data_IF_924406136491
#
_entry.id   IF_924406136491
#
_cell.length_a   1.000
_cell.length_b   1.000
_cell.length_c   1.000
_cell.angle_alpha   90.00
_cell.angle_beta   90.00
_cell.angle_gamma   90.00
#
_symmetry.space_group_name_H-M   'P 1'
#
loop_
_entity.id
_entity.type
_entity.pdbx_description
1 polymer ?
#
# COMPACT_ATOMS: atom_id res chain seq x y z
N UNK A 1 -55.88 -72.91 -30.85
CA UNK A 1 -55.17 -71.35 -30.85
C UNK A 1 -54.82 -70.93 -29.37
N UNK A 2 -53.11 -71.01 -29.47
CA UNK A 2 -52.23 -70.79 -30.77
C UNK A 2 -51.44 -69.85 -29.90
N UNK A 3 -50.33 -69.85 -28.82
CA UNK A 3 -49.44 -69.21 -28.29
C UNK A 3 -48.70 -68.38 -28.90
N UNK A 4 -48.24 -67.18 -28.98
CA UNK A 4 -46.95 -66.67 -29.88
C UNK A 4 -46.01 -67.22 -29.47
N UNK A 5 -44.87 -67.78 -30.46
CA UNK A 5 -43.65 -67.95 -30.15
C UNK A 5 -42.77 -66.94 -29.26
N UNK A 6 -41.71 -67.93 -28.24
CA UNK A 6 -41.29 -66.99 -27.74
C UNK A 6 -39.93 -66.70 -28.52
N UNK A 7 -39.46 -64.96 -28.92
CA UNK A 7 -38.20 -65.22 -29.62
C UNK A 7 -37.07 -64.99 -28.20
N UNK A 8 -36.14 -65.39 -28.51
CA UNK A 8 -34.90 -65.18 -27.68
C UNK A 8 -33.98 -64.55 -27.83
N UNK A 9 -33.62 -63.21 -27.31
CA UNK A 9 -33.06 -61.82 -27.53
C UNK A 9 -31.48 -62.05 -27.91
N UNK A 10 -30.97 -61.23 -29.17
CA UNK A 10 -29.65 -61.51 -29.72
C UNK A 10 -28.27 -61.56 -28.44
N UNK A 11 -27.76 -62.41 -29.47
CA UNK A 11 -26.72 -62.28 -28.56
C UNK A 11 -25.58 -61.78 -28.64
N UNK A 12 -24.72 -60.63 -27.67
CA UNK A 12 -24.28 -59.34 -27.33
C UNK A 12 -22.57 -60.02 -27.04
N UNK A 13 -21.91 -60.12 -28.14
CA UNK A 13 -20.27 -60.38 -27.88
C UNK A 13 -19.89 -59.66 -26.81
N UNK A 14 -19.09 -59.61 -25.72
CA UNK A 14 -18.20 -58.76 -25.09
C UNK A 14 -17.42 -57.72 -25.95
N UNK A 15 -17.74 -56.41 -25.33
CA UNK A 15 -16.83 -55.50 -25.40
C UNK A 15 -15.28 -55.64 -24.86
N UNK A 16 -14.63 -55.48 -25.98
CA UNK A 16 -13.10 -55.68 -25.36
C UNK A 16 -12.41 -54.11 -25.28
N UNK A 17 -12.27 -53.93 -24.04
CA UNK A 17 -11.53 -52.28 -23.51
C UNK A 17 -11.04 -52.36 -24.44
N UNK A 18 -10.19 -51.12 -25.02
CA UNK A 18 -9.39 -50.40 -26.36
C UNK A 18 -8.12 -50.39 -24.94
N UNK A 19 -6.89 -51.10 -24.73
CA UNK A 19 -5.72 -51.13 -24.62
C UNK A 19 -4.70 -49.87 -24.85
N UNK A 20 -4.85 -48.25 -24.60
CA UNK A 20 -3.97 -47.41 -24.86
C UNK A 20 -2.98 -47.54 -23.13
N UNK A 21 -1.70 -47.06 -23.54
CA UNK A 21 -0.67 -47.08 -22.57
C UNK A 21 -0.62 -45.78 -22.29
N UNK A 22 -0.56 -45.52 -21.06
CA UNK A 22 -0.51 -44.60 -20.27
C UNK A 22 0.40 -43.01 -20.99
N UNK A 23 0.26 -42.09 -21.33
CA UNK A 23 1.24 -40.89 -22.01
C UNK A 23 1.89 -40.63 -20.60
N UNK A 24 3.08 -40.68 -20.55
CA UNK A 24 3.94 -39.76 -19.66
C UNK A 24 4.33 -38.46 -20.53
N UNK A 25 4.49 -37.65 -19.66
CA UNK A 25 4.36 -36.28 -19.73
C UNK A 25 6.03 -36.05 -19.42
N UNK A 26 7.08 -36.10 -20.37
CA UNK A 26 8.72 -35.23 -19.85
C UNK A 26 8.70 -34.33 -20.16
N UNK A 27 8.76 -33.61 -19.36
CA UNK A 27 9.07 -31.79 -19.26
C UNK A 27 10.56 -32.61 -19.38
N UNK A 28 11.48 -31.18 -20.37
CA UNK A 28 13.17 -31.12 -20.46
C UNK A 28 13.27 -29.90 -19.22
N UNK A 29 14.11 -30.42 -18.15
CA UNK A 29 14.37 -28.94 -16.88
C UNK A 29 15.28 -27.99 -18.13
N UNK A 30 14.56 -26.44 -17.64
CA UNK A 30 15.05 -25.58 -17.95
C UNK A 30 16.87 -25.17 -17.31
N UNK A 31 17.56 -24.99 -18.55
CA UNK A 31 19.11 -24.18 -18.36
C UNK A 31 18.84 -23.31 -18.07
N UNK A 32 19.70 -22.76 -16.97
CA UNK A 32 19.73 -21.34 -17.09
C UNK A 32 20.96 -20.61 -17.99
N UNK A 33 20.06 -19.77 -18.37
CA UNK A 33 21.13 -18.82 -19.33
C UNK A 33 22.82 -18.36 -18.42
N UNK A 34 23.40 -18.92 -19.34
CA UNK A 34 25.01 -18.70 -18.74
C UNK A 34 25.47 -17.06 -19.65
N UNK A 35 25.01 -15.88 -19.07
CA UNK A 35 25.95 -15.00 -19.46
C UNK A 35 27.15 -14.76 -18.30
N UNK A 36 28.46 -14.24 -19.01
CA UNK A 36 29.49 -14.07 -18.23
C UNK A 36 29.51 -12.53 -18.09
N UNK A 37 30.10 -12.46 -16.41
CA UNK A 37 30.20 -11.11 -16.28
C UNK A 37 31.30 -10.49 -17.15
N UNK A 38 30.31 -8.88 -17.74
CA UNK A 38 31.40 -7.70 -18.48
C UNK A 38 31.82 -7.22 -16.96
N UNK A 39 34.00 -7.83 -17.85
CA UNK A 39 34.87 -6.77 -17.13
C UNK A 39 35.02 -5.85 -17.85
N UNK A 40 35.10 -4.23 -17.04
CA UNK A 40 35.49 -3.42 -18.01
C UNK A 40 37.14 -3.45 -17.76
N UNK A 41 37.79 -2.66 -18.74
CA UNK A 41 39.12 -3.08 -18.88
C UNK A 41 39.93 -1.53 -18.18
N UNK A 42 40.89 -1.93 -17.76
CA UNK A 42 41.95 -0.89 -17.01
C UNK A 42 42.33 0.09 -17.72
N UNK A 43 42.37 1.43 -17.30
CA UNK A 43 42.75 2.49 -17.94
C UNK A 43 44.11 2.85 -17.19
N UNK A 44 45.49 2.96 -17.32
CA UNK A 44 46.35 3.01 -16.96
C UNK A 44 46.66 5.13 -16.44
N UNK A 45 47.51 4.96 -15.25
CA UNK A 45 47.03 6.62 -14.61
C UNK A 45 48.29 6.86 -15.28
N UNK A 46 47.93 9.08 -16.02
CA UNK A 46 49.05 9.27 -16.34
C UNK A 46 49.42 10.46 -15.79
N UNK A 47 50.64 10.50 -15.33
CA UNK A 47 51.30 11.81 -14.56
C UNK A 47 50.31 13.58 -14.63
N UNK A 48 50.89 14.38 -13.14
CA UNK A 48 50.57 15.67 -13.44
C UNK A 48 51.63 16.39 -13.92
N UNK A 49 51.63 17.52 -14.06
CA UNK A 49 52.50 18.51 -14.53
C UNK A 49 51.91 19.83 -14.62
N UNK A 50 52.19 20.84 -13.48
CA UNK A 50 52.21 22.36 -13.43
C UNK A 50 53.48 23.13 -13.14
N UNK A 51 53.67 24.17 -13.48
CA UNK A 51 53.19 25.06 -13.28
C UNK A 51 53.60 26.35 -13.94
N UNK A 52 54.35 27.33 -13.57
CA UNK A 52 52.73 29.05 -13.26
C UNK A 52 52.88 30.31 -14.61
N UNK A 53 51.77 31.07 -14.11
CA UNK A 53 52.53 33.15 -14.46
C UNK A 53 51.76 33.77 -13.39
N UNK A 54 52.62 34.61 -12.76
CA UNK A 54 52.33 35.70 -11.64
C UNK A 54 52.11 37.15 -12.72
N UNK A 55 51.29 38.31 -11.92
CA UNK A 55 50.39 39.03 -13.02
C UNK A 55 51.43 40.54 -12.78
N UNK A 56 50.83 41.54 -13.05
CA UNK A 56 51.19 43.00 -12.86
C UNK A 56 50.16 43.87 -12.16
N UNK A 57 50.12 44.05 -11.08
CA UNK A 57 50.17 45.40 -10.34
C UNK A 57 48.98 46.48 -10.93
N UNK A 58 48.39 46.83 -9.66
CA UNK A 58 47.23 47.97 -9.97
C UNK A 58 47.75 49.42 -9.82
N UNK A 59 47.37 50.55 -10.03
CA UNK A 59 47.12 51.35 -9.03
C UNK A 59 45.57 51.97 -9.44
N UNK A 60 45.25 53.30 -8.12
CA UNK A 60 43.50 53.06 -7.63
C UNK A 60 42.71 54.41 -8.12
N UNK A 61 41.16 54.28 -8.26
CA UNK A 61 40.61 55.50 -8.30
C UNK A 61 39.30 55.05 -7.74
N UNK A 62 39.05 55.64 -6.69
CA UNK A 62 37.42 55.66 -6.06
C UNK A 62 36.50 56.65 -7.05
N UNK A 63 35.00 57.33 -6.39
CA UNK A 63 33.87 56.86 -7.36
C UNK A 63 33.56 57.89 -7.94
N UNK A 64 32.44 57.22 -8.68
CA UNK A 64 31.18 58.61 -8.64
C UNK A 64 29.75 58.04 -7.90
N UNK A 65 29.45 58.54 -6.30
CA UNK A 65 28.10 58.66 -6.22
C UNK A 65 27.22 58.44 -7.32
N UNK A 66 26.25 57.03 -7.03
CA UNK A 66 24.89 57.09 -7.14
C UNK A 66 24.28 55.59 -7.30
N UNK A 67 23.24 54.88 -7.02
CA UNK A 67 22.43 53.54 -7.23
C UNK A 67 21.38 53.54 -7.86
N UNK A 68 22.17 53.16 -9.35
CA UNK A 68 20.28 52.59 -9.85
C UNK A 68 19.79 51.14 -9.71
N UNK A 69 18.44 51.76 -8.98
CA UNK A 69 18.07 50.42 -8.35
C UNK A 69 18.13 48.95 -9.66
N UNK A 70 18.57 48.01 -9.09
CA UNK A 70 18.48 46.75 -9.80
C UNK A 70 17.96 45.39 -8.48
N UNK A 71 16.56 45.26 -8.56
CA UNK A 71 16.50 44.10 -7.70
C UNK A 71 17.31 42.85 -7.82
N UNK A 72 18.45 42.28 -7.11
CA UNK A 72 19.46 41.24 -7.23
C UNK A 72 18.51 40.15 -7.04
N UNK A 73 17.69 39.63 -7.79
CA UNK A 73 17.44 38.19 -6.86
C UNK A 73 18.75 36.93 -6.51
N UNK A 74 18.00 36.83 -4.77
CA UNK A 74 19.56 35.99 -4.86
C UNK A 74 19.73 34.90 -5.07
N UNK A 75 21.35 34.01 -5.59
CA UNK A 75 21.67 33.05 -5.85
C UNK A 75 20.12 31.53 -5.54
N UNK A 76 19.82 30.98 -6.56
CA UNK A 76 19.37 29.81 -6.60
C UNK A 76 20.21 28.92 -5.98
N UNK A 77 19.29 29.11 -4.32
CA UNK A 77 20.28 27.23 -3.67
C UNK A 77 19.33 26.65 -3.77
N UNK A 78 19.18 25.24 -4.48
CA UNK A 78 17.73 24.38 -4.55
C UNK A 78 17.61 23.87 -3.34
N UNK A 79 16.28 24.36 -2.88
CA UNK A 79 15.79 23.88 -1.65
C UNK A 79 16.18 22.47 -1.23
N UNK A 80 16.84 21.89 -0.09
CA UNK A 80 16.90 20.25 0.04
C UNK A 80 15.17 19.98 -0.50
N UNK A 81 15.01 19.13 -1.07
CA UNK A 81 13.96 18.05 -1.51
C UNK A 81 12.82 17.55 -0.04
N UNK A 82 12.77 18.50 0.57
CA UNK A 82 11.68 18.58 1.47
C UNK A 82 10.35 18.40 -0.02
N UNK A 83 9.33 17.18 0.06
CA UNK A 83 8.66 17.23 -0.48
C UNK A 83 7.68 17.89 0.56
N UNK A 84 7.37 19.35 0.04
CA UNK A 84 6.26 19.99 1.38
C UNK A 84 5.05 19.35 0.08
N UNK A 85 4.28 17.98 0.32
CA UNK A 85 3.51 18.21 0.63
C UNK A 85 3.09 19.10 1.99
N UNK A 86 2.38 19.98 1.96
CA UNK A 86 1.40 20.36 2.92
C UNK A 86 0.88 19.22 3.49
N UNK A 87 1.16 18.84 4.54
CA UNK A 87 -0.41 18.38 5.17
C UNK A 87 -1.79 18.79 4.88
N UNK A 88 -2.28 18.40 3.87
CA UNK A 88 -3.96 19.27 3.95
C UNK A 88 -4.04 18.77 5.69
N UNK A 89 -3.85 19.93 6.41
CA UNK A 89 -5.10 19.73 7.09
C UNK A 89 -5.80 20.58 6.86
N UNK A 90 -7.06 19.80 6.78
CA UNK A 90 -8.38 20.47 6.85
C UNK A 90 -8.60 21.51 7.74
N UNK A 91 -8.20 22.78 7.00
CA UNK A 91 -8.85 23.78 7.70
C UNK A 91 -9.88 23.35 8.56
N UNK A 92 -9.77 23.20 9.86
CA UNK A 92 -10.66 22.02 11.07
C UNK A 92 -11.34 23.66 11.56
N UNK A 93 -12.66 24.29 10.93
CA UNK A 93 -13.57 25.08 11.23
C UNK A 93 -13.70 24.40 12.88
N UNK A 94 -13.36 25.05 13.77
CA UNK A 94 -12.67 24.99 14.98
C UNK A 94 -13.57 23.70 15.55
N UNK A 95 -13.46 22.44 15.68
CA UNK A 95 -13.46 21.75 16.79
C UNK A 95 -13.18 22.14 18.14
N UNK A 96 -13.84 23.02 18.94
CA UNK A 96 -13.65 23.48 19.97
C UNK A 96 -15.10 22.46 21.06
N UNK A 97 -14.60 21.54 21.67
CA UNK A 97 -15.77 21.03 22.10
C UNK A 97 -16.92 21.40 23.02
N UNK A 98 -16.98 23.01 22.61
CA UNK A 98 -18.13 23.97 23.01
C UNK A 98 -18.50 24.86 21.69
N UNK A 99 -18.65 24.39 20.86
CA UNK A 99 -19.36 24.43 19.14
C UNK A 99 -19.99 23.78 19.45
N UNK A 100 -21.45 24.31 19.05
CA UNK A 100 -22.46 23.93 18.63
C UNK A 100 -22.96 24.13 16.98
N UNK A 101 -23.04 22.96 16.45
CA UNK A 101 -22.91 21.06 17.16
C UNK A 101 -22.17 20.56 17.04
N UNK A 102 -21.82 19.92 18.37
CA UNK A 102 -20.49 19.53 18.92
C UNK A 102 -20.07 18.60 17.68
N UNK A 103 -18.82 18.82 17.18
CA UNK A 103 -18.05 17.94 15.88
C UNK A 103 -17.32 16.89 16.65
N UNK A 104 -18.05 15.41 16.21
CA UNK A 104 -17.46 14.22 16.95
C UNK A 104 -15.84 14.72 16.97
N UNK A 105 -15.66 14.39 18.49
CA UNK A 105 -14.15 14.04 18.92
C UNK A 105 -13.80 12.68 19.42
N UNK A 106 -12.75 11.78 17.94
CA UNK A 106 -12.95 10.51 19.16
C UNK A 106 -12.38 10.43 20.46
N UNK A 107 -12.44 9.30 20.98
CA UNK A 107 -11.60 9.26 22.83
C UNK A 107 -10.84 7.90 22.21
N UNK A 108 -9.65 7.48 22.67
CA UNK A 108 -9.03 6.72 23.01
C UNK A 108 -10.04 5.50 22.98
N UNK A 109 -11.34 5.54 23.70
CA UNK A 109 -12.05 4.15 23.90
C UNK A 109 -12.50 4.10 23.01
N UNK A 110 -13.32 5.15 21.94
CA UNK A 110 -13.68 4.79 20.44
C UNK A 110 -12.69 4.48 19.58
N UNK A 111 -11.48 4.66 19.17
CA UNK A 111 -10.36 4.49 18.69
C UNK A 111 -9.91 3.01 18.78
N UNK A 112 -9.68 2.63 19.99
CA UNK A 112 -10.03 1.22 20.19
C UNK A 112 -11.28 0.54 19.72
N UNK A 113 -11.81 0.72 20.37
CA UNK A 113 -13.04 -0.18 19.69
C UNK A 113 -13.53 -0.12 18.54
N UNK A 114 -13.48 1.08 17.25
CA UNK A 114 -12.98 0.95 15.95
C UNK A 114 -11.91 -0.40 15.56
N UNK A 115 -10.94 0.09 16.13
CA UNK A 115 -9.76 -0.91 16.00
C UNK A 115 -10.16 -2.56 16.33
N UNK A 116 -10.70 -2.69 17.25
CA UNK A 116 -11.14 -4.35 17.69
C UNK A 116 -12.77 -4.63 16.59
N UNK A 117 -13.63 -3.61 16.45
CA UNK A 117 -14.35 -4.37 15.41
C UNK A 117 -13.85 -4.53 14.32
N UNK A 118 -13.35 -3.72 13.44
CA UNK A 118 -12.36 -3.70 12.37
C UNK A 118 -11.66 -4.57 11.99
N UNK A 119 -10.68 -5.02 12.87
CA UNK A 119 -9.96 -6.25 13.30
C UNK A 119 -10.34 -7.76 13.00
N UNK A 120 -11.63 -7.61 13.79
CA UNK A 120 -12.86 -8.97 14.07
C UNK A 120 -13.39 -9.13 12.85
N UNK A 121 -13.95 -7.81 12.19
CA UNK A 121 -14.53 -8.29 10.71
C UNK A 121 -13.18 -8.55 9.58
N UNK A 122 -12.63 -8.25 9.98
CA UNK A 122 -11.24 -8.41 8.69
C UNK A 122 -10.87 -9.80 8.57
N UNK A 123 -10.63 -10.23 9.97
CA UNK A 123 -10.26 -11.67 10.33
C UNK A 123 -11.11 -12.61 9.72
N UNK A 124 -12.89 -12.36 10.13
CA UNK A 124 -13.56 -13.42 9.55
C UNK A 124 -13.57 -13.21 8.40
N UNK A 125 -13.92 -12.15 7.49
CA UNK A 125 -14.24 -11.95 6.29
C UNK A 125 -12.52 -12.76 5.57
N UNK A 126 -11.18 -12.73 6.05
CA UNK A 126 -10.06 -13.41 5.55
C UNK A 126 -10.76 -14.93 5.91
N UNK A 127 -11.30 -15.43 6.82
CA UNK A 127 -11.04 -16.72 7.03
C UNK A 127 -12.50 -17.44 6.01
N UNK A 128 -13.55 -16.35 5.42
CA UNK A 128 -14.56 -16.80 4.94
C UNK A 128 -14.46 -16.36 2.93
N UNK A 129 -13.08 -15.59 2.71
CA UNK A 129 -13.05 -15.13 1.56
C UNK A 129 -12.77 -15.70 0.10
N UNK A 130 -13.29 -15.63 -1.10
CA UNK A 130 -12.55 -16.23 -2.18
C UNK A 130 -11.58 -16.30 -3.28
N UNK A 131 -11.22 -15.27 -2.87
CA UNK A 131 -9.66 -15.06 -3.45
C UNK A 131 -8.52 -14.83 -2.36
N UNK A 132 -7.10 -15.66 -2.69
CA UNK A 132 -6.04 -15.25 -2.13
C UNK A 132 -5.65 -14.10 -1.56
N UNK A 133 -5.75 -12.89 -2.74
CA UNK A 133 -4.93 -11.62 -2.45
C UNK A 133 -5.34 -10.95 -1.45
N UNK A 134 -7.26 -11.06 -1.93
CA UNK A 134 -7.92 -9.89 -0.92
C UNK A 134 -7.87 -10.76 0.43
N UNK A 135 -7.70 -11.62 0.48
CA UNK A 135 -7.62 -12.82 1.98
C UNK A 135 -6.58 -11.96 2.55
N UNK A 136 -4.82 -12.49 2.04
CA UNK A 136 -4.29 -11.72 2.26
C UNK A 136 -4.34 -10.48 2.76
N UNK A 137 -4.88 -9.66 2.15
CA UNK A 137 -4.94 -7.89 2.35
C UNK A 137 -5.83 -8.12 3.86
N UNK A 138 -6.74 -8.36 3.69
CA UNK A 138 -7.80 -8.76 5.08
C UNK A 138 -6.94 -8.96 6.34
N UNK A 139 -6.11 -9.97 6.28
CA UNK A 139 -5.30 -10.79 7.29
C UNK A 139 -4.05 -9.39 7.63
N UNK A 140 -3.17 -9.52 6.55
CA UNK A 140 -2.50 -7.79 6.82
C UNK A 140 -3.16 -6.71 7.47
N UNK A 141 -4.15 -6.29 7.21
CA UNK A 141 -4.77 -5.49 7.79
C UNK A 141 -5.59 -5.59 9.39
N UNK A 142 -6.06 -6.95 9.35
CA UNK A 142 -6.45 -7.18 10.95
C UNK A 142 -5.25 -7.46 11.84
N UNK A 143 -3.77 -7.93 11.16
CA UNK A 143 -2.65 -7.62 11.93
C UNK A 143 -1.87 -6.54 12.36
N UNK A 144 -2.41 -5.65 11.36
CA UNK A 144 -1.50 -4.39 11.86
C UNK A 144 -2.96 -3.67 12.50
N UNK A 145 -3.88 -3.16 12.54
CA UNK A 145 -4.99 -3.32 13.68
C UNK A 145 -4.89 -3.26 15.07
N UNK A 146 -4.86 -4.95 15.00
CA UNK A 146 -4.04 -5.72 16.21
C UNK A 146 -2.93 -4.71 16.97
N UNK A 147 -1.64 -4.49 16.07
CA UNK A 147 -0.63 -3.47 16.89
C UNK A 147 -0.65 -2.60 17.66
N UNK A 148 -1.76 -1.88 16.92
CA UNK A 148 -2.51 -0.65 17.45
C UNK A 148 -3.25 -0.52 18.72
N UNK A 149 -3.69 -1.97 19.13
CA UNK A 149 -4.28 -2.89 20.34
C UNK A 149 -3.78 -2.07 21.34
N UNK A 150 -4.32 -1.37 22.62
CA UNK A 150 -3.77 -0.81 23.49
C UNK A 150 -3.03 0.40 23.79
N UNK A 151 -2.64 0.98 22.47
CA UNK A 151 -1.83 1.93 22.15
C UNK A 151 -2.96 3.63 22.90
N UNK A 152 -2.70 4.23 23.51
CA UNK A 152 -3.13 5.33 23.76
C UNK A 152 -2.10 7.02 23.26
N UNK A 153 -3.28 7.77 22.95
CA UNK A 153 -3.00 9.00 22.12
C UNK A 153 -3.14 10.04 22.97
N UNK A 154 -2.80 11.39 22.79
CA UNK A 154 -2.99 12.48 23.55
C UNK A 154 -4.20 13.10 22.63
N UNK A 155 -4.76 14.38 22.95
CA UNK A 155 -5.92 14.87 22.54
C UNK A 155 -6.03 15.45 21.16
N UNK A 156 -4.51 16.00 20.95
CA UNK A 156 -4.29 16.50 20.07
C UNK A 156 -4.22 15.49 18.80
N UNK A 157 -3.77 14.30 18.64
CA UNK A 157 -3.43 13.21 17.89
C UNK A 157 -4.96 12.26 17.91
N UNK A 158 -5.83 12.21 19.27
CA UNK A 158 -7.12 12.25 18.59
C UNK A 158 -7.89 13.12 17.80
N UNK A 159 -7.83 14.23 18.27
CA UNK A 159 -8.63 15.16 16.91
C UNK A 159 -8.15 15.30 15.63
N UNK A 160 -7.06 15.03 15.20
CA UNK A 160 -6.36 14.58 13.68
C UNK A 160 -6.71 13.27 12.85
N UNK A 161 -7.11 11.93 14.26
CA UNK A 161 -6.99 10.99 13.40
C UNK A 161 -8.85 10.97 14.19
N UNK A 162 -10.30 11.83 14.03
CA UNK A 162 -10.88 11.74 14.12
C UNK A 162 -12.15 11.23 12.97
N UNK A 163 -11.84 12.17 12.30
CA UNK A 163 -12.22 11.83 10.61
C UNK A 163 -12.26 10.64 10.62
N UNK A 164 -10.89 9.42 10.65
CA UNK A 164 -10.74 8.52 9.82
C UNK A 164 -11.27 7.53 10.99
N UNK A 165 -11.53 7.53 12.33
CA UNK A 165 -11.68 6.46 13.28
C UNK A 165 -13.37 6.55 13.10
N UNK A 166 -14.23 8.04 12.57
CA UNK A 166 -15.44 7.69 12.31
C UNK A 166 -16.19 7.04 11.61
N UNK A 167 -14.89 7.54 10.43
CA UNK A 167 -15.19 6.84 8.85
C UNK A 167 -15.25 5.37 9.34
N UNK A 168 -13.95 4.84 9.86
CA UNK A 168 -13.72 3.48 10.08
C UNK A 168 -14.73 2.39 10.40
N UNK A 169 -15.44 3.06 12.07
CA UNK A 169 -16.67 3.03 12.43
C UNK A 169 -17.75 2.80 11.68
N UNK A 170 -18.37 3.44 10.89
CA UNK A 170 -19.34 3.71 9.58
C UNK A 170 -18.94 2.92 8.84
N UNK A 171 -17.65 2.50 8.32
CA UNK A 171 -17.89 1.54 7.04
C UNK A 171 -17.65 0.04 7.58
N UNK A 172 -16.76 -0.42 8.85
CA UNK A 172 -17.40 -1.78 9.57
C UNK A 172 -18.75 -1.63 9.82
N UNK A 173 -19.49 -0.73 10.22
CA UNK A 173 -20.75 -1.50 10.65
C UNK A 173 -21.40 -1.70 9.65
N UNK A 174 -21.36 -0.91 8.13
CA UNK A 174 -21.74 -1.45 6.72
C UNK A 174 -21.63 -2.55 6.13
N UNK A 175 -20.38 -3.08 6.11
CA UNK A 175 -20.09 -4.23 5.59
C UNK A 175 -20.50 -5.07 6.44
N UNK A 176 -20.78 -5.00 7.94
CA UNK A 176 -20.80 -5.91 8.39
C UNK A 176 -22.42 -6.67 8.26
N UNK A 177 -22.95 -5.41 7.59
CA UNK A 177 -24.45 -6.08 7.43
C UNK A 177 -25.11 -6.25 5.72
N UNK A 178 -24.22 -5.78 5.20
CA UNK A 178 -24.64 -5.95 3.49
C UNK A 178 -23.22 -6.70 2.66
N UNK A 179 -22.28 -6.94 3.29
CA UNK A 179 -21.06 -7.17 2.44
C UNK A 179 -21.16 -8.40 1.82
N UNK A 180 -20.90 -8.39 -0.08
CA UNK A 180 -20.76 -9.53 -0.70
C UNK A 180 -19.79 -9.90 -1.28
N UNK A 181 -18.60 -9.56 -0.83
CA UNK A 181 -17.26 -10.09 -1.49
C UNK A 181 -17.15 -9.86 -2.50
N UNK A 182 -16.95 -8.80 -2.98
CA UNK A 182 -16.49 -8.29 -4.95
C UNK A 182 -15.12 -8.16 -4.94
N UNK A 183 -14.78 -8.43 -6.22
CA UNK A 183 -13.29 -8.57 -6.48
C UNK A 183 -12.63 -7.09 -6.39
N UNK A 184 -11.95 -7.03 -5.44
CA UNK A 184 -10.96 -5.85 -5.70
C UNK A 184 -10.34 -5.62 -7.14
N UNK A 185 -10.47 -4.41 -7.43
CA UNK A 185 -9.39 -4.15 -8.94
C UNK A 185 -8.00 -4.05 -8.44
N UNK A 186 -7.03 -5.23 -9.55
CA UNK A 186 -5.73 -4.84 -9.01
C UNK A 186 -5.02 -3.76 -8.62
N UNK A 187 -5.20 -2.67 -9.69
CA UNK A 187 -5.01 -1.78 -9.48
C UNK A 187 -4.78 -0.83 -7.68
N UNK A 188 -6.28 -1.01 -7.09
CA UNK A 188 -6.65 -0.97 -6.10
C UNK A 188 -5.74 -1.75 -5.21
N UNK A 189 -5.74 -2.86 -4.94
CA UNK A 189 -5.19 -3.63 -4.10
C UNK A 189 -3.54 -3.81 -4.44
N UNK A 190 -2.98 -2.66 -5.14
CA UNK A 190 -1.56 -2.59 -5.18
C UNK A 190 -1.57 -1.30 -4.36
N UNK A 191 -2.44 -0.53 -4.62
CA UNK A 191 -2.36 0.68 -3.75
C UNK A 191 -2.43 0.53 -2.37
N UNK A 192 -3.66 -0.22 -2.26
CA UNK A 192 -3.91 -0.43 -0.52
C UNK A 192 -3.02 -1.59 -0.05
N UNK A 193 -2.25 -2.39 -0.55
CA UNK A 193 -0.97 -3.39 -0.12
C UNK A 193 0.41 -2.63 0.19
N UNK A 194 0.58 -1.52 -0.66
CA UNK A 194 1.79 -0.39 -0.26
C UNK A 194 1.60 0.20 0.86
N UNK A 195 0.35 0.69 1.28
CA UNK A 195 -0.11 1.29 2.72
C UNK A 195 0.62 0.38 3.82
N UNK A 196 0.38 -0.92 3.10
CA UNK A 196 0.44 -1.83 4.72
C UNK A 196 2.35 -2.09 4.61
N UNK A 197 2.77 -2.03 3.55
CA UNK A 197 4.61 -2.30 3.76
C UNK A 197 5.23 -2.03 5.05
N UNK A 198 4.67 -1.14 5.73
CA UNK A 198 5.44 -0.68 6.87
C UNK A 198 4.74 -1.40 8.12
N UNK A 199 3.51 -1.90 8.35
CA UNK A 199 3.10 -2.82 9.14
C UNK A 199 3.63 -4.11 9.47
N UNK A 200 4.17 -4.30 8.09
CA UNK A 200 4.57 -5.75 7.67
C UNK A 200 5.91 -5.91 7.99
N UNK A 201 6.63 -4.94 7.77
CA UNK A 201 7.90 -5.26 8.44
C UNK A 201 8.45 -4.46 9.39
N UNK A 202 8.04 -3.05 10.06
CA UNK A 202 9.04 -2.73 11.63
C UNK A 202 7.66 -2.03 12.37
N UNK A 203 6.60 -2.86 12.42
CA UNK A 203 5.77 -1.75 12.89
C UNK A 203 5.22 -0.67 14.47
N UNK A 204 6.39 -0.88 14.67
CA UNK A 204 7.09 -0.22 16.19
C UNK A 204 6.31 0.76 16.49
N UNK A 205 5.88 1.73 17.59
CA UNK A 205 5.50 3.19 17.52
C UNK A 205 5.35 4.15 16.44
N UNK A 206 4.00 3.69 15.50
CA UNK A 206 3.13 4.41 14.74
C UNK A 206 3.12 5.79 14.70
N UNK A 207 3.39 6.76 13.68
CA UNK A 207 3.33 7.98 14.05
C UNK A 207 1.95 8.02 13.56
N UNK A 208 0.91 9.59 14.13
CA UNK A 208 -0.27 9.39 13.72
C UNK A 208 -0.53 9.38 12.40
N UNK A 209 0.55 9.96 11.23
CA UNK A 209 -0.11 9.83 10.10
C UNK A 209 -0.02 8.44 9.60
N UNK A 210 0.79 7.26 10.23
CA UNK A 210 1.00 6.11 9.47
C UNK A 210 -0.65 5.82 9.93
N UNK A 211 -1.01 5.96 11.66
CA UNK A 211 -2.25 4.95 12.05
C UNK A 211 -3.47 5.79 11.09
N UNK A 212 -3.59 7.19 10.56
CA UNK A 212 -4.50 7.69 9.82
C UNK A 212 -4.54 7.09 8.10
N UNK A 213 -3.37 6.74 8.21
CA UNK A 213 -3.36 5.82 6.56
C UNK A 213 -3.48 4.26 6.89
N UNK A 214 -3.71 3.86 7.66
CA UNK A 214 -3.99 2.48 8.31
C UNK A 214 -5.48 2.61 8.47
N UNK A 215 -5.92 3.32 9.00
CA UNK A 215 -7.75 3.79 8.96
C UNK A 215 -8.10 3.95 7.67
N UNK A 216 -7.69 4.91 7.24
CA UNK A 216 -8.01 5.32 5.90
C UNK A 216 -8.45 3.76 4.66
N UNK A 217 -7.24 2.88 4.79
CA UNK A 217 -6.74 1.91 4.17
C UNK A 217 -7.97 0.83 4.00
N UNK A 218 -7.92 0.30 5.52
CA UNK A 218 -9.04 -0.64 6.21
C UNK A 218 -10.52 0.13 5.59
N UNK A 219 -10.84 1.26 5.72
CA UNK A 219 -12.16 1.85 5.26
C UNK A 219 -12.30 1.56 4.00
N UNK A 220 -11.06 2.00 3.17
CA UNK A 220 -11.42 1.66 1.47
C UNK A 220 -11.40 0.42 1.11
N UNK A 221 -10.40 -0.58 1.90
CA UNK A 221 -10.93 -1.86 1.76
C UNK A 221 -12.36 -2.05 1.68
N UNK A 222 -12.95 -2.33 3.13
CA UNK A 222 -14.06 -2.79 2.83
C UNK A 222 -15.08 -1.62 2.05
N UNK A 223 -15.09 -0.95 1.76
CA UNK A 223 -15.90 -0.23 0.72
C UNK A 223 -15.73 -0.81 -0.48
N UNK A 224 -14.73 -1.20 -1.00
CA UNK A 224 -14.58 -2.32 -2.58
C UNK A 224 -14.60 -3.11 -2.40
N UNK A 225 -14.39 -3.76 -0.99
CA UNK A 225 -14.60 -5.42 -0.96
C UNK A 225 -16.24 -5.86 -0.46
N UNK A 226 -17.11 -5.36 0.00
CA UNK A 226 -18.15 -5.61 0.50
C UNK A 226 -19.50 -5.44 -0.06
#
# INVERSE_FOLDING_TARGET
>A
MGFPPYNPPPYIPPYKPPTQPPYIPTLPPYRPPTQPPYIPPYIPPYKPTQPPYIPPYIPPYKPPTQPPYIPTLPPYKPPPYYTTQRPYWPTTTGCYPYSSPPCYVATNKDMQAAISSTASLTSSLASSGKDYSSTNLLRQISTALQSLQYQSYDQVTLVMLSPAISKMKTTTASASYYCKQQPISYAAMTNLSQNLVWWTNNGYNPTPQQVQNLFNTASQFLEQYC
#
